data_IF_085992298086
#
_entry.id   IF_085992298086
#
_cell.length_a   1.000
_cell.length_b   1.000
_cell.length_c   1.000
_cell.angle_alpha   90.00
_cell.angle_beta   90.00
_cell.angle_gamma   90.00
#
_symmetry.space_group_name_H-M   'P 1'
#
loop_
_entity.id
_entity.type
_entity.pdbx_description
1 polymer ?
#
# COMPACT_ATOMS: atom_id res chain seq x y z
N UNK A 1 -11.42 -15.11 -15.40
CA UNK A 1 -11.37 -14.77 -14.36
C UNK A 1 -12.41 -16.04 -13.30
N UNK A 2 -12.24 -16.67 -12.20
CA UNK A 2 -13.10 -17.30 -12.03
C UNK A 2 -13.68 -16.25 -11.01
N UNK A 3 -13.38 -15.58 -10.18
CA UNK A 3 -14.57 -14.56 -9.65
C UNK A 3 -15.02 -13.79 -10.18
N UNK A 4 -15.09 -13.40 -11.30
CA UNK A 4 -15.96 -12.23 -11.82
C UNK A 4 -17.42 -13.34 -12.59
N UNK A 5 -17.19 -14.45 -12.85
CA UNK A 5 -18.28 -15.30 -12.83
C UNK A 5 -18.95 -15.65 -12.16
N UNK A 6 -18.84 -15.51 -10.77
CA UNK A 6 -19.49 -15.78 -9.59
C UNK A 6 -19.92 -14.72 -8.51
N UNK A 7 -19.03 -13.76 -8.63
CA UNK A 7 -18.98 -12.30 -8.02
C UNK A 7 -19.92 -10.84 -8.80
N UNK A 8 -20.47 -10.51 -8.20
CA UNK A 8 -20.77 -8.88 -8.41
C UNK A 8 -19.33 -8.14 -7.47
N UNK A 9 -18.74 -7.80 -8.81
CA UNK A 9 -17.65 -7.16 -8.74
C UNK A 9 -17.47 -5.38 -8.48
N UNK A 10 -17.11 -5.02 -7.46
CA UNK A 10 -16.72 -3.52 -7.49
C UNK A 10 -15.23 -3.43 -7.32
N UNK A 11 -14.75 -1.77 -7.73
CA UNK A 11 -13.17 -1.76 -7.33
C UNK A 11 -12.85 -0.66 -7.15
N UNK A 12 -11.64 -0.67 -6.14
CA UNK A 12 -11.78 1.05 -5.52
C UNK A 12 -10.22 1.36 -6.73
N UNK A 13 -10.37 2.36 -7.57
CA UNK A 13 -9.81 3.13 -7.82
C UNK A 13 -8.99 3.98 -7.37
N UNK A 14 -7.72 4.13 -7.95
CA UNK A 14 -6.56 5.53 -6.93
C UNK A 14 -5.62 5.88 -7.95
N UNK A 15 -4.70 6.74 -7.70
CA UNK A 15 -3.91 7.22 -8.47
C UNK A 15 -2.67 6.01 -8.31
N UNK A 16 -2.55 5.27 -7.47
CA UNK A 16 -1.44 3.79 -7.40
C UNK A 16 -1.07 2.84 -8.16
N UNK A 17 0.25 2.67 -8.21
CA UNK A 17 0.51 1.44 -9.07
C UNK A 17 -0.59 0.24 -8.53
N UNK A 18 -0.89 -0.13 -7.43
CA UNK A 18 -1.82 -0.93 -7.03
C UNK A 18 -3.20 -1.44 -7.98
N UNK A 19 -3.38 -0.48 -7.85
CA UNK A 19 -4.79 -0.35 -8.40
C UNK A 19 -5.09 -0.38 -9.62
N UNK A 20 -3.52 0.32 -10.61
CA UNK A 20 -3.44 0.06 -11.77
C UNK A 20 -3.04 -0.86 -12.20
N UNK A 21 -2.33 -1.58 -11.62
CA UNK A 21 -1.92 -3.11 -12.79
C UNK A 21 -2.87 -3.88 -12.74
N UNK A 22 -4.01 -3.99 -11.27
CA UNK A 22 -5.47 -4.76 -12.12
C UNK A 22 -5.90 -4.07 -12.47
N UNK A 23 -6.52 -3.00 -12.42
CA UNK A 23 -6.97 -2.15 -13.95
C UNK A 23 -6.69 -2.70 -15.11
N UNK A 24 -5.55 -2.76 -15.65
CA UNK A 24 -4.90 -3.50 -17.06
C UNK A 24 -5.46 -4.63 -17.09
N UNK A 25 -5.83 -5.82 -15.89
CA UNK A 25 -6.65 -6.94 -15.87
C UNK A 25 -7.69 -7.10 -16.15
N UNK A 26 -8.53 -5.87 -16.10
CA UNK A 26 -9.94 -6.02 -16.50
C UNK A 26 -10.28 -5.34 -17.63
N UNK A 27 -9.40 -5.13 -18.85
CA UNK A 27 -9.76 -4.98 -19.93
C UNK A 27 -11.40 -5.68 -20.94
N UNK A 28 -11.23 -6.64 -20.53
CA UNK A 28 -12.40 -7.88 -20.94
C UNK A 28 -13.75 -7.61 -20.15
N UNK A 29 -13.66 -7.31 -18.88
CA UNK A 29 -14.73 -7.61 -18.00
C UNK A 29 -15.49 -6.01 -17.37
N UNK A 30 -14.73 -4.56 -18.18
CA UNK A 30 -14.42 -3.52 -17.47
C UNK A 30 -16.44 -2.96 -17.51
N UNK A 31 -16.78 -3.70 -18.52
CA UNK A 31 -18.54 -3.17 -18.71
C UNK A 31 -18.89 -3.62 -17.50
N UNK A 32 -18.95 -4.98 -16.57
CA UNK A 32 -19.26 -5.43 -15.85
C UNK A 32 -19.09 -5.17 -13.95
N UNK A 33 -17.90 -4.23 -14.33
CA UNK A 33 -17.65 -4.26 -12.62
C UNK A 33 -18.13 -2.44 -12.73
N UNK A 34 -18.19 -2.44 -11.36
CA UNK A 34 -18.79 -1.18 -10.85
C UNK A 34 -17.34 -0.75 -10.00
N UNK A 35 -16.49 0.26 -10.59
CA UNK A 35 -15.62 1.40 -10.47
C UNK A 35 -15.68 1.98 -9.28
N UNK A 36 -15.05 2.37 -7.95
CA UNK A 36 -14.97 3.49 -7.38
C UNK A 36 -14.03 4.03 -6.72
N UNK A 37 -14.46 5.23 -6.04
CA UNK A 37 -12.83 6.24 -5.41
C UNK A 37 -13.52 6.69 -3.58
N UNK A 38 -12.83 6.25 -3.25
CA UNK A 38 -13.14 7.16 -1.78
C UNK A 38 -12.80 8.62 -1.10
N UNK A 39 -13.53 9.41 -1.14
CA UNK A 39 -13.35 10.72 -0.83
C UNK A 39 -13.46 11.02 0.67
N UNK A 40 -12.32 11.19 1.31
CA UNK A 40 -12.18 11.23 2.58
C UNK A 40 -11.02 12.11 3.25
N UNK A 41 -10.45 12.42 4.58
CA UNK A 41 -9.13 13.76 5.33
C UNK A 41 -9.55 14.94 4.32
N UNK A 42 -10.79 15.27 4.02
CA UNK A 42 -10.50 16.55 3.19
C UNK A 42 -9.83 16.45 1.75
N UNK A 43 -10.02 15.02 1.41
CA UNK A 43 -9.83 15.39 -0.54
C UNK A 43 -10.88 15.79 -1.12
N UNK A 44 -9.97 17.24 -1.98
CA UNK A 44 -10.60 17.76 -2.91
C UNK A 44 -10.55 17.22 -4.16
N UNK A 45 -11.07 18.30 -5.26
CA UNK A 45 -10.53 17.96 -6.45
C UNK A 45 -9.67 18.26 -7.30
N UNK A 46 -8.71 18.47 -6.72
CA UNK A 46 -7.35 18.72 -7.03
C UNK A 46 -6.23 17.66 -6.57
N UNK A 47 -6.85 16.58 -5.41
CA UNK A 47 -6.03 15.48 -4.74
C UNK A 47 -6.25 14.62 -6.01
N UNK A 48 -4.96 13.87 -6.53
CA UNK A 48 -4.58 13.07 -7.35
C UNK A 48 -5.14 12.00 -6.99
N UNK A 49 -5.53 11.22 -6.08
CA UNK A 49 -6.34 10.15 -6.14
C UNK A 49 -8.14 10.60 -6.47
N UNK A 50 -8.14 11.65 -6.60
CA UNK A 50 -9.39 12.19 -7.30
C UNK A 50 -9.43 12.10 -8.64
N UNK A 51 -8.56 13.03 -8.98
CA UNK A 51 -8.21 13.65 -10.42
C UNK A 51 -7.76 12.97 -11.45
N UNK A 52 -6.99 11.83 -10.82
CA UNK A 52 -6.56 10.54 -11.57
C UNK A 52 -7.42 9.29 -11.83
N UNK A 53 -7.91 9.14 -11.14
CA UNK A 53 -9.58 8.33 -11.25
C UNK A 53 -10.28 8.81 -11.58
N UNK A 54 -10.85 9.63 -11.73
CA UNK A 54 -11.81 11.16 -12.60
C UNK A 54 -10.93 11.13 -14.43
N UNK A 55 -10.45 10.99 -14.54
CA UNK A 55 -9.24 11.14 -15.73
C UNK A 55 -9.80 9.93 -16.42
N UNK A 56 -8.94 9.16 -15.91
CA UNK A 56 -9.08 7.17 -16.46
C UNK A 56 -10.23 6.60 -16.63
N UNK A 57 -11.33 7.12 -15.57
CA UNK A 57 -12.84 6.47 -16.15
C UNK A 57 -13.40 7.23 -16.82
N UNK A 58 -13.01 8.37 -17.38
CA UNK A 58 -13.73 9.13 -18.76
C UNK A 58 -12.93 8.21 -19.58
N UNK A 59 -11.31 8.25 -19.69
CA UNK A 59 -10.77 7.80 -21.10
C UNK A 59 -11.21 6.33 -21.21
N UNK A 60 -11.03 5.71 -20.39
CA UNK A 60 -11.96 4.16 -20.27
C UNK A 60 -13.10 3.67 -20.73
N UNK A 61 -14.25 4.93 -20.78
CA UNK A 61 -15.51 4.71 -20.15
C UNK A 61 -16.21 3.91 -19.25
N UNK A 62 -14.91 3.36 -17.95
CA UNK A 62 -15.80 3.00 -16.79
C UNK A 62 -16.84 3.65 -16.91
N UNK A 63 -17.90 2.47 -15.39
CA UNK A 63 -18.51 2.90 -14.48
C UNK A 63 -18.39 3.61 -13.30
N UNK A 64 -17.79 4.10 -13.40
CA UNK A 64 -17.07 5.02 -11.83
C UNK A 64 -18.19 5.97 -10.84
N UNK A 65 -17.46 5.64 -9.79
CA UNK A 65 -18.93 6.38 -8.69
C UNK A 65 -17.79 7.13 -7.99
N UNK A 66 -17.68 8.10 -7.27
CA UNK A 66 -16.78 9.05 -6.13
C UNK A 66 -17.99 8.84 -4.80
N UNK A 67 -17.53 7.99 -3.77
CA UNK A 67 -17.96 7.78 -2.37
C UNK A 67 -17.53 8.72 -1.38
N UNK A 68 -18.49 9.64 -0.88
CA UNK A 68 -17.83 10.11 -0.12
C UNK A 68 -18.31 9.90 1.41
N UNK A 69 -17.15 9.36 2.02
CA UNK A 69 -16.81 9.07 3.45
C UNK A 69 -16.11 10.00 4.38
N UNK A 70 -16.75 11.33 3.71
CA UNK A 70 -16.79 12.49 5.07
C UNK A 70 -18.20 12.28 6.11
N UNK A 71 -18.58 11.51 7.27
CA UNK A 71 -19.16 11.62 7.71
C UNK A 71 -18.92 11.64 9.48
N UNK A 72 -20.08 12.39 9.91
CA UNK A 72 -20.01 12.24 11.95
C UNK A 72 -20.11 10.84 12.17
N UNK A 73 -19.53 10.03 12.35
CA UNK A 73 -19.22 9.03 13.54
C UNK A 73 -20.73 8.69 14.59
N UNK A 74 -21.44 8.03 14.30
CA UNK A 74 -22.16 7.55 15.85
C UNK A 74 -22.07 6.98 17.22
N UNK A 75 -21.81 7.09 18.13
CA UNK A 75 -21.82 6.19 19.37
C UNK A 75 -21.79 4.92 19.24
N UNK A 76 -22.95 4.51 18.73
CA UNK A 76 -23.24 2.98 18.33
C UNK A 76 -22.00 2.44 17.32
N UNK A 77 -22.30 2.72 16.02
CA UNK A 77 -20.97 2.52 15.46
C UNK A 77 -19.03 2.24 15.65
N UNK A 78 -19.29 3.79 16.88
CA UNK A 78 -17.74 3.26 17.25
C UNK A 78 -17.51 2.41 18.61
N UNK A 79 -18.96 2.07 19.27
CA UNK A 79 -19.01 0.81 20.07
C UNK A 79 -18.49 -0.26 19.27
N UNK A 80 -19.69 -0.61 18.06
CA UNK A 80 -19.03 -1.96 17.34
C UNK A 80 -17.67 -1.87 16.41
N UNK A 81 -17.04 -0.47 16.05
CA UNK A 81 -16.34 -0.01 15.21
C UNK A 81 -14.94 -1.25 16.36
N UNK A 82 -14.83 -0.59 17.44
CA UNK A 82 -13.79 -0.54 18.42
C UNK A 82 -13.95 -2.15 19.26
N UNK A 83 -15.34 -3.03 19.13
CA UNK A 83 -15.29 -4.60 19.54
C UNK A 83 -14.83 -5.38 18.25
N UNK A 84 -14.77 -4.90 17.41
CA UNK A 84 -14.75 -5.63 15.96
C UNK A 84 -12.35 -5.74 16.26
N UNK A 85 -12.24 -4.97 16.18
CA UNK A 85 -10.93 -4.88 16.19
C UNK A 85 -9.75 -4.15 17.28
N UNK A 86 -8.95 -5.12 17.95
CA UNK A 86 -8.16 -4.32 19.03
C UNK A 86 -7.30 -3.47 18.23
N UNK A 87 -6.97 -2.70 19.10
CA UNK A 87 -6.51 -1.52 18.42
C UNK A 87 -6.60 -0.58 17.37
N UNK A 88 -8.44 -0.56 17.34
CA UNK A 88 -8.84 -0.07 15.99
C UNK A 88 -8.75 1.20 16.39
N UNK A 89 -8.52 2.46 14.98
CA UNK A 89 -8.09 3.29 14.40
C UNK A 89 -9.39 4.07 13.97
N UNK A 90 -10.24 4.34 15.46
CA UNK A 90 -11.32 4.77 15.73
C UNK A 90 -11.35 6.24 14.74
N UNK A 91 -10.52 7.37 15.13
CA UNK A 91 -10.45 8.62 14.96
C UNK A 91 -9.95 8.90 13.32
N UNK A 92 -9.51 7.91 12.87
CA UNK A 92 -9.02 7.64 11.32
C UNK A 92 -9.66 6.84 10.10
N UNK A 93 -9.10 5.63 10.17
CA UNK A 93 -10.15 4.41 9.55
C UNK A 93 -11.53 3.84 9.93
N UNK A 94 -11.52 4.24 11.33
CA UNK A 94 -12.92 4.13 11.44
C UNK A 94 -14.02 4.91 10.90
N UNK A 95 -13.60 6.53 10.85
CA UNK A 95 -14.45 7.31 10.09
C UNK A 95 -14.72 7.17 8.51
N UNK A 96 -13.76 6.50 7.98
CA UNK A 96 -14.11 6.18 6.67
C UNK A 96 -14.39 4.75 6.51
N UNK A 97 -14.66 3.75 7.78
CA UNK A 97 -15.64 3.00 7.80
C UNK A 97 -16.59 3.09 8.01
N UNK A 98 -16.91 4.24 8.78
CA UNK A 98 -18.59 4.38 8.85
C UNK A 98 -19.23 5.54 7.43
N UNK A 99 -18.74 6.26 7.25
CA UNK A 99 -18.49 6.89 5.65
C UNK A 99 -19.23 5.87 4.63
N UNK A 100 -18.61 4.31 4.73
CA UNK A 100 -17.75 3.70 3.32
C UNK A 100 -19.59 2.75 4.04
N UNK A 101 -19.95 2.34 5.36
CA UNK A 101 -21.30 2.05 5.60
C UNK A 101 -22.57 2.62 5.41
N UNK A 102 -21.91 4.10 4.76
CA UNK A 102 -23.60 4.77 4.36
C UNK A 102 -22.94 4.28 2.82
N UNK A 103 -22.27 4.77 2.09
CA UNK A 103 -22.05 4.93 0.40
C UNK A 103 -21.48 3.74 -0.03
N UNK A 104 -20.82 2.42 0.73
CA UNK A 104 -20.72 1.41 -0.45
C UNK A 104 -21.93 0.39 -0.51
N UNK A 105 -22.00 -0.10 -1.44
CA UNK A 105 -23.26 -1.50 -2.00
C UNK A 105 -22.64 -2.31 -1.22
N UNK A 106 -23.33 -2.81 -0.39
CA UNK A 106 -22.72 -4.34 0.50
C UNK A 106 -23.14 -5.54 -0.08
N UNK A 107 -24.27 -5.03 -1.43
CA UNK A 107 -23.78 -6.74 -2.08
C UNK A 107 -22.74 -6.89 -2.73
N UNK A 108 -22.04 -6.04 -2.89
CA UNK A 108 -20.34 -6.23 -3.96
C UNK A 108 -19.46 -6.69 -2.98
N UNK A 109 -18.48 -7.32 -4.08
CA UNK A 109 -17.04 -7.83 -3.34
C UNK A 109 -15.77 -7.15 -4.23
N UNK A 110 -15.34 -6.07 -3.10
CA UNK A 110 -14.58 -5.42 -3.72
C UNK A 110 -12.95 -6.24 -4.15
N UNK A 111 -12.54 -6.01 -5.21
CA UNK A 111 -11.32 -5.81 -5.11
C UNK A 111 -10.25 -4.40 -5.11
N UNK A 112 -9.25 -5.63 -4.25
CA UNK A 112 -7.82 -4.61 -4.11
C UNK A 112 -7.01 -4.72 -4.79
N UNK A 113 -6.31 -3.66 -4.72
CA UNK A 113 -4.73 -4.04 -5.28
C UNK A 113 -3.52 -4.18 -4.16
N UNK A 114 -3.90 -4.16 -2.52
CA UNK A 114 -2.92 -4.61 -1.21
C UNK A 114 -2.38 -5.76 -2.09
N UNK A 115 -1.25 -5.86 -1.35
CA UNK A 115 -0.32 -7.04 -1.09
C UNK A 115 0.42 -7.45 -2.73
N UNK A 116 -0.15 -6.35 -3.88
CA UNK A 116 1.39 -6.49 -5.05
C UNK A 116 2.36 -5.48 -4.57
N UNK A 117 2.44 -5.07 -3.36
CA UNK A 117 3.90 -4.17 -3.00
C UNK A 117 4.67 -5.43 -2.52
N UNK A 118 4.31 -6.36 -2.33
CA UNK A 118 5.19 -7.40 -1.74
C UNK A 118 6.53 -7.78 -3.00
N UNK A 119 5.66 -7.71 -3.99
CA UNK A 119 6.82 -7.96 -5.63
C UNK A 119 7.64 -6.65 -5.62
N UNK A 120 7.20 -5.45 -5.06
CA UNK A 120 8.07 -4.47 -5.42
C UNK A 120 9.24 -4.21 -4.01
N UNK A 121 10.53 -3.79 -4.26
CA UNK A 121 11.39 -3.33 -3.41
C UNK A 121 10.86 -2.12 -1.98
N UNK A 122 10.32 -2.53 -1.41
CA UNK A 122 9.70 -1.88 -0.63
C UNK A 122 11.09 -1.32 0.37
N UNK A 123 11.73 -2.22 0.93
CA UNK A 123 12.93 -1.86 1.90
C UNK A 123 14.24 -1.69 1.34
N UNK A 124 14.30 -1.94 -0.26
CA UNK A 124 15.37 -1.72 -0.81
C UNK A 124 15.42 -0.45 -1.88
N UNK A 125 14.82 0.41 -2.14
CA UNK A 125 14.14 1.22 -3.07
C UNK A 125 14.51 1.15 -4.42
N UNK A 126 15.81 1.04 -4.32
CA UNK A 126 16.92 1.21 -5.65
C UNK A 126 17.16 -0.18 -6.38
N UNK A 127 16.90 -1.52 -5.41
CA UNK A 127 16.69 -2.86 -6.41
C UNK A 127 18.38 -3.43 -6.05
N UNK A 128 18.77 -2.56 -4.56
CA UNK A 128 20.02 -3.11 -4.38
C UNK A 128 20.14 -3.94 -2.82
N UNK A 129 20.23 -4.91 -3.07
CA UNK A 129 20.54 -5.63 -2.03
C UNK A 129 22.01 -5.22 -1.61
N UNK A 130 21.77 -5.28 0.08
CA UNK A 130 22.83 -5.67 1.39
C UNK A 130 23.25 -7.06 1.06
N UNK A 131 24.52 -7.25 0.94
CA UNK A 131 25.37 -8.74 0.75
C UNK A 131 25.14 -9.64 1.88
N UNK A 132 25.11 -9.25 3.10
CA UNK A 132 25.09 -9.28 4.35
C UNK A 132 23.29 -8.31 5.41
N UNK A 133 22.75 -8.92 5.84
CA UNK A 133 21.45 -8.64 7.06
C UNK A 133 21.95 -8.78 8.22
N UNK A 134 21.39 -7.55 9.31
CA UNK A 134 22.00 -7.94 10.22
C UNK A 134 20.46 -7.40 10.67
N UNK A 135 20.21 -8.21 12.29
CA UNK A 135 18.75 -7.88 13.39
C UNK A 135 18.72 -5.96 13.85
N UNK A 136 19.86 -5.59 13.50
CA UNK A 136 19.65 -4.09 13.38
C UNK A 136 19.56 -3.49 12.06
N UNK A 137 20.04 -4.13 11.05
CA UNK A 137 19.25 -3.49 9.61
C UNK A 137 17.91 -3.56 9.13
N UNK A 138 17.47 -4.69 10.24
CA UNK A 138 16.00 -5.21 9.95
C UNK A 138 15.27 -3.79 11.38
N UNK A 139 15.75 -4.14 11.98
CA UNK A 139 15.20 -2.73 13.35
C UNK A 139 15.26 -1.21 12.77
N UNK A 140 16.48 -1.01 11.81
CA UNK A 140 15.93 0.43 11.48
C UNK A 140 15.32 0.73 10.52
N UNK A 141 14.72 -0.37 9.81
CA UNK A 141 13.72 -0.03 8.25
C UNK A 141 12.39 0.23 8.77
N UNK A 142 12.39 0.34 10.84
CA UNK A 142 10.94 1.20 11.03
C UNK A 142 11.37 2.20 12.24
N UNK A 143 10.90 3.35 12.32
CA UNK A 143 11.59 4.46 12.75
C UNK A 143 11.26 4.13 14.35
N UNK A 144 12.44 4.01 14.95
CA UNK A 144 12.05 4.11 16.93
C UNK A 144 11.45 2.51 17.28
N UNK A 145 12.24 1.42 16.42
CA UNK A 145 11.87 -0.13 16.95
C UNK A 145 12.96 -0.61 17.50
N UNK A 146 14.34 -0.13 17.39
CA UNK A 146 15.73 -0.13 17.81
C UNK A 146 15.80 0.38 19.42
N UNK A 147 14.47 0.82 19.94
CA UNK A 147 14.68 1.63 21.32
C UNK A 147 13.59 0.72 21.85
N UNK A 148 12.85 -0.18 21.58
CA UNK A 148 11.44 -0.61 21.65
C UNK A 148 12.97 -2.48 22.18
N UNK A 149 12.42 -3.04 23.64
CA UNK A 149 12.91 -4.18 23.54
C UNK A 149 12.68 -5.16 23.07
N UNK A 150 10.69 -5.21 23.41
CA UNK A 150 10.27 -6.88 23.04
C UNK A 150 10.63 -6.85 21.42
N UNK A 151 9.89 -5.53 20.50
CA UNK A 151 10.61 -5.36 19.46
C UNK A 151 12.04 -6.23 19.00
N UNK A 152 13.08 -5.75 19.47
CA UNK A 152 14.74 -6.25 19.13
C UNK A 152 14.71 -7.84 19.57
N UNK A 153 13.92 -8.28 20.51
CA UNK A 153 13.46 -9.74 20.70
C UNK A 153 12.68 -10.22 19.41
N UNK A 154 11.56 -9.83 19.23
CA UNK A 154 10.54 -10.54 18.25
C UNK A 154 11.79 -10.69 16.95
N UNK A 155 12.26 -9.52 16.68
CA UNK A 155 13.18 -9.85 14.98
C UNK A 155 14.33 -10.43 14.86
N UNK A 156 15.00 -10.24 16.29
CA UNK A 156 16.25 -11.64 16.85
C UNK A 156 15.27 -13.05 16.64
N UNK A 157 14.53 -13.18 17.14
CA UNK A 157 13.81 -14.56 17.24
C UNK A 157 13.17 -15.07 15.61
N UNK A 158 12.69 -13.83 15.06
CA UNK A 158 12.73 -13.91 13.68
C UNK A 158 13.64 -14.62 12.52
N UNK A 159 14.62 -13.75 12.69
CA UNK A 159 15.55 -13.45 12.04
C UNK A 159 16.64 -14.75 12.02
N UNK A 160 16.67 -15.79 13.34
CA UNK A 160 17.22 -16.93 13.55
C UNK A 160 16.42 -17.93 13.14
N UNK A 161 15.34 -17.71 12.94
CA UNK A 161 13.98 -18.84 12.63
C UNK A 161 14.50 -19.31 11.15
N UNK A 162 14.54 -18.25 10.68
CA UNK A 162 14.74 -17.74 8.92
C UNK A 162 16.15 -17.85 8.55
N UNK A 163 17.57 -18.03 9.13
CA UNK A 163 18.63 -17.82 8.89
C UNK A 163 18.55 -18.90 7.60
N UNK A 164 18.18 -19.88 7.94
CA UNK A 164 18.46 -21.08 6.47
C UNK A 164 18.07 -20.90 5.54
N UNK A 165 16.47 -19.69 5.59
CA UNK A 165 15.79 -19.40 4.57
C UNK A 165 15.67 -20.32 3.72
N UNK A 166 14.83 -21.74 3.71
CA UNK A 166 14.70 -22.91 3.18
C UNK A 166 13.83 -22.39 2.31
N UNK A 167 13.38 -21.26 1.64
CA UNK A 167 12.29 -20.99 1.12
C UNK A 167 12.42 -20.06 0.06
N UNK A 168 13.75 -19.74 -0.10
CA UNK A 168 14.58 -19.29 -1.18
C UNK A 168 14.29 -17.89 -1.42
N UNK A 169 12.93 -17.25 -0.81
CA UNK A 169 12.60 -15.63 -0.79
C UNK A 169 14.05 -14.79 -0.77
N UNK A 170 13.95 -14.02 -1.49
CA UNK A 170 14.74 -12.25 -1.25
C UNK A 170 14.25 -11.93 0.67
N UNK A 171 15.39 -11.64 1.58
CA UNK A 171 15.13 -11.63 2.81
C UNK A 171 14.22 -10.53 3.07
N UNK A 172 14.51 -9.12 2.29
CA UNK A 172 14.20 -8.15 2.52
C UNK A 172 12.11 -8.06 2.26
N UNK A 173 12.23 -8.86 0.96
CA UNK A 173 10.83 -9.51 0.69
C UNK A 173 10.03 -9.74 1.76
N UNK A 174 10.99 -11.11 2.26
CA UNK A 174 10.29 -12.12 2.83
C UNK A 174 9.87 -11.14 4.33
N UNK A 175 11.37 -10.35 4.89
CA UNK A 175 10.29 -9.49 5.71
C UNK A 175 9.49 -8.32 5.43
N UNK A 176 9.42 -7.86 4.40
CA UNK A 176 8.19 -6.78 3.79
C UNK A 176 6.68 -7.68 4.02
N UNK A 177 6.60 -8.76 3.36
CA UNK A 177 5.46 -9.82 3.10
C UNK A 177 5.06 -9.90 4.80
N UNK A 178 5.87 -10.39 5.55
CA UNK A 178 5.51 -10.80 6.42
C UNK A 178 5.28 -10.41 8.02
N UNK A 179 5.86 -8.83 8.12
CA UNK A 179 5.70 -8.28 8.92
C UNK A 179 4.99 -7.08 8.56
N UNK A 180 4.82 -5.96 8.01
CA UNK A 180 4.08 -4.64 6.85
C UNK A 180 2.87 -5.42 6.43
N UNK A 181 2.76 -6.79 5.54
CA UNK A 181 1.25 -6.98 4.75
C UNK A 181 1.20 -8.03 5.96
N UNK A 182 1.68 -8.74 6.63
CA UNK A 182 0.88 -9.64 7.90
C UNK A 182 0.68 -8.62 9.08
N UNK A 183 1.14 -7.43 9.47
CA UNK A 183 0.49 -6.96 10.82
C UNK A 183 -0.20 -5.74 10.02
N UNK A 184 0.33 -4.89 9.31
CA UNK A 184 -0.19 -3.55 9.24
C UNK A 184 -1.32 -3.77 8.03
N UNK A 185 -1.26 -4.27 7.01
CA UNK A 185 -2.23 -4.43 6.36
C UNK A 185 -3.26 -5.42 6.59
N UNK A 186 -2.53 -6.68 7.23
CA UNK A 186 -3.87 -7.18 8.34
C UNK A 186 -5.05 -6.53 8.92
N UNK A 187 -4.44 -5.77 9.72
CA UNK A 187 -4.94 -4.88 10.66
C UNK A 187 -5.94 -4.13 10.29
N UNK A 188 -5.23 -3.27 8.83
CA UNK A 188 -6.35 -2.23 8.08
C UNK A 188 -7.56 -3.45 7.39
N UNK A 189 -7.76 -4.71 6.69
CA UNK A 189 -8.50 -5.29 5.99
C UNK A 189 -9.60 -5.95 7.11
N UNK A 190 -8.67 -6.34 9.09
CA UNK A 190 -9.79 -6.63 9.92
C UNK A 190 -10.87 -5.45 10.10
N UNK A 191 -10.69 -4.16 10.66
CA UNK A 191 -10.91 -2.89 10.71
C UNK A 191 -12.22 -2.54 9.93
N UNK A 192 -12.14 -3.00 8.56
CA UNK A 192 -12.84 -2.44 7.52
C UNK A 192 -14.20 -3.44 6.85
N UNK A 193 -13.54 -5.32 7.85
CA UNK A 193 -14.47 -6.02 7.10
C UNK A 193 -15.89 -6.28 7.79
N UNK A 194 -16.65 -5.40 8.44
CA UNK A 194 -17.83 -5.08 8.92
C UNK A 194 -18.34 -4.07 8.16
N UNK A 195 -17.87 -3.96 6.66
CA UNK A 195 -18.53 -2.57 5.77
C UNK A 195 -18.41 -2.72 4.82
N UNK A 196 -17.42 -3.89 4.34
CA UNK A 196 -17.17 -3.73 3.07
C UNK A 196 -16.60 -5.12 2.60
N UNK A 197 -17.20 -6.65 1.48
CA UNK A 197 -16.47 -7.76 2.01
C UNK A 197 -15.38 -7.52 0.85
N UNK A 198 -14.06 -8.32 0.70
CA UNK A 198 -12.70 -7.98 -0.07
C UNK A 198 -11.90 -9.05 -0.22
N UNK A 199 -11.48 -9.28 -1.84
CA UNK A 199 -10.59 -10.06 -1.92
C UNK A 199 -9.12 -8.94 -2.65
N UNK A 200 -8.28 -9.83 -2.60
CA UNK A 200 -6.82 -9.04 -3.20
C UNK A 200 -6.40 -9.93 -4.51
N UNK A 201 -6.22 -9.81 -5.74
CA UNK A 201 -5.84 -10.67 -6.32
C UNK A 201 -4.50 -11.27 -6.39
N UNK A 202 -3.73 -10.02 -5.81
CA UNK A 202 -2.36 -10.52 -5.43
C UNK A 202 -1.99 -10.91 -3.99
N UNK A 203 -2.79 -11.74 -3.62
CA UNK A 203 -2.52 -12.32 -2.13
C UNK A 203 -2.89 -13.61 -2.41
N UNK A 204 -1.78 -14.18 -3.47
CA UNK A 204 -1.75 -15.53 -3.92
C UNK A 204 -0.49 -15.79 -4.28
N UNK A 205 0.38 -16.91 -4.00
CA UNK A 205 1.76 -17.53 -3.21
C UNK A 205 1.93 -17.50 -4.63
N UNK A 206 1.64 -18.19 -5.59
CA UNK A 206 1.83 -18.19 -6.83
C UNK A 206 2.51 -17.03 -7.72
N UNK A 207 1.57 -16.30 -7.62
CA UNK A 207 2.04 -14.23 -8.17
C UNK A 207 3.23 -14.07 -7.42
N UNK A 208 3.28 -14.34 -6.01
CA UNK A 208 4.57 -13.85 -5.16
C UNK A 208 5.57 -14.69 -5.70
N UNK A 209 5.52 -15.87 -5.48
CA UNK A 209 6.73 -16.70 -6.26
C UNK A 209 6.83 -16.41 -7.64
N UNK A 210 5.86 -15.82 -8.57
CA UNK A 210 6.40 -15.53 -10.01
C UNK A 210 7.24 -14.07 -9.92
N UNK A 211 7.00 -12.84 -9.33
CA UNK A 211 6.79 -12.00 -9.05
C UNK A 211 8.59 -11.32 -8.05
N UNK A 212 8.18 -12.01 -7.27
CA UNK A 212 10.11 -12.41 -6.53
C UNK A 212 10.82 -12.98 -7.24
N UNK A 213 10.92 -14.11 -8.07
CA UNK A 213 11.69 -14.28 -9.54
C UNK A 213 11.97 -13.52 -10.26
N UNK A 214 11.54 -12.19 -10.44
CA UNK A 214 11.80 -11.44 -11.36
C UNK A 214 13.40 -10.43 -10.95
N UNK A 215 14.33 -10.08 -11.54
CA UNK A 215 15.52 -9.60 -10.91
C UNK A 215 14.61 -7.76 -10.61
N UNK A 216 15.74 -7.86 -9.48
CA UNK A 216 14.97 -6.31 -8.47
C UNK A 216 14.72 -5.21 -9.33
N UNK A 217 16.18 -5.37 -9.98
CA UNK A 217 16.20 -3.67 -10.71
C UNK A 217 15.03 -2.95 -11.67
N UNK A 218 14.12 -4.58 -12.36
CA UNK A 218 12.16 -4.49 -12.56
C UNK A 218 11.82 -3.63 -11.27
N UNK A 219 11.98 -4.03 -10.45
CA UNK A 219 10.77 -4.29 -9.74
C UNK A 219 10.94 -2.90 -8.27
N UNK A 220 11.54 -2.03 -8.78
CA UNK A 220 12.04 -0.72 -7.67
C UNK A 220 10.79 -0.06 -6.99
N UNK A 221 11.34 0.00 -6.32
CA UNK A 221 9.21 0.45 -5.59
C UNK A 221 9.03 2.08 -6.55
N UNK A 222 9.40 2.78 -6.60
CA UNK A 222 9.02 3.96 -7.45
C UNK A 222 8.96 4.10 -8.57
N UNK A 223 9.58 3.19 -9.71
CA UNK A 223 9.43 2.96 -10.83
C UNK A 223 9.24 1.10 -11.52
N UNK A 224 8.84 0.66 -11.20
CA UNK A 224 8.75 -0.93 -10.97
C UNK A 224 8.55 -1.23 -12.56
N UNK A 225 9.46 -1.30 -13.43
CA UNK A 225 9.32 -1.81 -14.81
C UNK A 225 8.12 -3.37 -15.36
N UNK A 226 8.15 -4.19 -14.13
CA UNK A 226 7.38 -4.78 -13.65
C UNK A 226 6.27 -4.98 -14.22
N UNK A 227 5.35 -3.75 -13.71
CA UNK A 227 4.21 -3.22 -13.61
C UNK A 227 3.92 -2.87 -15.13
N UNK A 228 5.06 -1.21 -14.95
CA UNK A 228 4.80 -0.84 -16.77
C UNK A 228 4.87 -1.63 -17.37
N UNK A 229 5.75 -2.46 -17.96
CA UNK A 229 5.41 -3.87 -19.02
C UNK A 229 3.96 -4.55 -18.78
N UNK A 230 4.13 -5.14 -17.74
CA UNK A 230 2.18 -6.01 -17.60
C UNK A 230 0.99 -5.09 -18.13
N UNK A 231 1.45 -3.63 -17.79
CA UNK A 231 -0.19 -3.07 -17.81
C UNK A 231 -0.09 -2.33 -19.30
N UNK A 232 1.23 -2.21 -19.94
CA UNK A 232 1.61 -1.80 -21.49
C UNK A 232 0.86 -3.36 -22.03
N UNK A 233 0.91 -4.14 -21.87
CA UNK A 233 0.91 -5.68 -22.66
C UNK A 233 -0.68 -5.89 -22.11
N UNK A 234 -0.99 -5.34 -20.90
CA UNK A 234 -2.81 -6.25 -20.61
C UNK A 234 -3.80 -4.94 -21.29
N UNK A 235 -3.10 -3.63 -20.69
CA UNK A 235 -4.10 -2.48 -21.30
C UNK A 235 -3.73 -1.22 -21.47
N UNK A 236 -2.43 -1.04 -22.37
CA UNK A 236 -1.95 0.16 -22.63
C UNK A 236 -2.27 1.62 -22.13
N UNK A 237 -3.78 2.11 -22.37
CA UNK A 237 -4.38 2.87 -22.47
C UNK A 237 -4.58 3.30 -20.60
N UNK A 238 -4.29 2.60 -20.01
CA UNK A 238 -4.38 2.96 -18.38
C UNK A 238 -2.95 3.47 -17.85
N UNK A 239 -1.84 3.68 -19.34
CA UNK A 239 -0.71 4.42 -18.68
C UNK A 239 -0.85 5.79 -19.46
N UNK A 240 -1.77 6.16 -19.95
CA UNK A 240 -2.54 7.66 -20.80
C UNK A 240 -2.17 8.58 -19.21
N UNK A 241 -2.47 8.17 -18.08
CA UNK A 241 -2.69 9.30 -16.59
C UNK A 241 -1.37 8.95 -16.23
N UNK A 242 -0.53 9.56 -15.52
CA UNK A 242 0.53 9.50 -14.27
C UNK A 242 0.17 8.41 -13.77
N UNK A 243 0.72 7.61 -12.86
CA UNK A 243 1.03 6.81 -11.55
C UNK A 243 1.64 7.56 -10.85
N UNK A 244 0.61 7.77 -9.52
CA UNK A 244 1.08 8.33 -7.85
C UNK A 244 2.34 9.41 -8.06
N UNK A 245 1.81 10.71 -9.00
CA UNK A 245 2.51 12.05 -9.09
C UNK A 245 3.10 12.17 -8.06
N UNK A 246 4.24 12.82 -7.93
CA UNK A 246 5.17 13.50 -6.75
C UNK A 246 3.98 15.24 -6.72
N UNK A 247 3.74 15.34 -5.74
CA UNK A 247 3.43 17.16 -5.39
C UNK A 247 4.92 17.26 -6.18
N UNK A 248 4.43 19.04 -6.22
CA UNK A 248 6.04 19.75 -6.33
C UNK A 248 6.84 20.00 -5.09
N UNK A 249 5.88 20.19 -4.19
CA UNK A 249 6.52 20.46 -2.48
C UNK A 249 7.50 18.94 -2.71
N UNK A 250 7.07 17.82 -2.91
CA UNK A 250 7.77 16.42 -2.25
C UNK A 250 8.38 16.29 -3.25
N UNK A 251 8.60 16.58 -4.68
CA UNK A 251 9.78 16.74 -5.44
C UNK A 251 10.61 17.85 -4.94
N UNK A 252 10.69 18.75 -4.70
CA UNK A 252 11.48 19.69 -3.89
C UNK A 252 11.85 19.09 -2.42
N UNK A 253 11.32 18.79 -1.89
CA UNK A 253 11.93 17.84 -0.72
C UNK A 253 12.68 16.95 -0.95
N UNK A 254 12.24 15.53 -2.16
CA UNK A 254 13.34 14.74 -2.45
C UNK A 254 14.82 15.42 -2.83
N UNK A 255 14.58 16.07 -3.83
CA UNK A 255 15.99 16.92 -4.17
C UNK A 255 16.96 17.30 -3.38
N UNK A 256 16.28 18.08 -2.20
CA UNK A 256 16.69 18.50 -1.18
C UNK A 256 17.50 17.64 -0.33
N UNK A 257 16.85 16.70 0.32
CA UNK A 257 17.33 15.27 0.87
C UNK A 257 18.51 14.78 0.06
N UNK A 258 18.45 14.21 -1.08
CA UNK A 258 19.47 14.22 -1.55
C UNK A 258 20.66 14.54 -1.89
N UNK A 259 20.56 16.27 -2.13
CA UNK A 259 21.31 16.90 -2.39
C UNK A 259 22.16 16.99 -0.76
N UNK A 260 21.45 16.72 0.63
CA UNK A 260 21.82 16.79 2.15
C UNK A 260 22.21 15.33 2.13
N UNK A 261 21.72 14.14 1.50
CA UNK A 261 22.77 12.99 1.57
C UNK A 261 23.90 12.81 1.19
N UNK A 262 23.83 13.47 -0.26
CA UNK A 262 25.32 13.44 -0.91
C UNK A 262 26.37 14.21 -0.42
N UNK A 263 26.07 15.47 -0.23
CA UNK A 263 27.10 16.49 0.82
C UNK A 263 27.25 15.63 2.59
N UNK A 264 26.93 14.42 3.05
CA UNK A 264 26.88 14.14 4.21
C UNK A 264 25.61 14.89 5.16
N UNK A 265 25.48 15.99 4.93
CA UNK A 265 24.59 17.33 5.89
C UNK A 265 23.75 16.71 6.06
N UNK A 266 23.03 15.50 5.70
CA UNK A 266 22.22 14.95 6.09
C UNK A 266 22.19 13.98 7.88
N UNK A 267 23.51 13.52 7.51
CA UNK A 267 23.62 12.79 9.01
C UNK A 267 24.08 13.60 10.16
N UNK A 268 24.34 15.08 9.98
CA UNK A 268 24.58 16.07 10.67
C UNK A 268 23.48 16.62 11.36
N UNK A 269 22.48 16.83 10.24
CA UNK A 269 20.96 17.22 10.90
C UNK A 269 20.17 15.83 11.63
N UNK A 270 20.36 14.79 11.59
CA UNK A 270 19.84 13.63 12.46
C UNK A 270 20.79 13.56 13.77
N UNK A 271 21.83 14.14 13.90
CA UNK A 271 22.46 13.90 15.23
C UNK A 271 21.87 15.15 15.86
N UNK A 272 21.69 16.29 15.22
CA UNK A 272 21.23 17.20 15.69
C UNK A 272 19.76 16.91 16.45
N UNK A 273 18.83 16.59 15.42
CA UNK A 273 17.51 15.74 15.81
C UNK A 273 17.59 14.95 16.97
N UNK A 274 18.18 13.95 16.93
CA UNK A 274 18.57 12.53 17.83
C UNK A 274 19.08 13.56 19.44
N UNK A 275 20.16 14.37 19.13
CA UNK A 275 20.13 15.05 20.65
C UNK A 275 18.55 15.78 21.05
N UNK A 276 18.44 17.00 20.27
CA UNK A 276 17.14 17.59 21.09
C UNK A 276 15.91 16.81 21.47
N UNK A 277 15.85 15.32 20.35
CA UNK A 277 14.68 14.42 20.90
C UNK A 277 15.16 13.93 22.01
N UNK A 278 16.31 13.78 22.61
CA UNK A 278 16.67 13.24 24.17
C UNK A 278 16.65 14.27 25.33
N UNK A 279 16.49 15.94 24.76
CA UNK A 279 16.24 16.59 25.88
C UNK A 279 15.00 17.18 26.17
N UNK A 280 14.32 16.06 25.20
CA UNK A 280 12.77 16.86 25.20
C UNK A 280 11.95 15.44 26.11
N UNK A 281 12.80 14.83 26.61
CA UNK A 281 12.17 13.40 27.13
C UNK A 281 13.19 13.38 28.61
#
# INVERSE_FOLDING_TARGET
MAAHNNLDLSFGLTAGWDTRIILSGCKDIASDVSFYTLIYRNMDDKHMDIKIPRSLSRLLHLNHKFLDCEKDITPEFAEIYKANSDMAHINDWGKIAYGMSKTFPQEKVTVKGSCSEVGRCSWYPDGKHKVRLTDEDLLLLENGWEDIAFIREAIRKWHELIKKNSFNYPLLDLYYWEHAMGSWQAQSQLEWDIVQEVFSPFNSRELFDLMLSIDPLKRKCEKPSLYTDTMRYLWNEVLNEPINPYTFKRKVRILVYDIMSNTGLLNIVNMVKKRIRKKRN
#
